data_IF_577701234635
#
_entry.id   IF_577701234635
#
_cell.length_a   1.000
_cell.length_b   1.000
_cell.length_c   1.000
_cell.angle_alpha   90.00
_cell.angle_beta   90.00
_cell.angle_gamma   90.00
#
_symmetry.space_group_name_H-M   'P 1'
#
loop_
_entity.id
_entity.type
_entity.pdbx_description
1 polymer ?
#
# COMPACT_ATOMS: atom_id res chain seq x y z
N UNK A 1 -7.75 -0.04 -57.20
CA UNK A 1 -9.12 -0.86 -56.16
C UNK A 1 -8.35 -2.09 -55.29
N UNK A 2 -7.81 -1.42 -53.90
CA UNK A 2 -6.85 -2.51 -52.48
C UNK A 2 -8.18 -2.73 -52.11
N UNK A 3 -8.06 -4.41 -52.07
CA UNK A 3 -8.65 -5.30 -51.40
C UNK A 3 -7.89 -4.99 -49.91
N UNK A 4 -8.38 -4.48 -49.12
CA UNK A 4 -7.69 -4.50 -47.62
C UNK A 4 -8.39 -6.44 -47.01
N UNK A 5 -7.56 -6.82 -46.54
CA UNK A 5 -7.23 -8.41 -46.03
C UNK A 5 -8.21 -7.35 -44.69
N UNK A 6 -9.10 -9.13 -44.44
CA UNK A 6 -9.53 -9.04 -42.56
C UNK A 6 -8.71 -8.82 -41.77
N UNK A 7 -8.76 -7.84 -40.54
CA UNK A 7 -7.46 -8.45 -39.27
C UNK A 7 -8.58 -9.67 -39.16
N UNK A 8 -7.37 -10.69 -38.79
CA UNK A 8 -7.34 -11.83 -37.64
C UNK A 8 -7.97 -11.46 -36.40
N UNK A 9 -9.16 -12.12 -36.12
CA UNK A 9 -9.65 -11.84 -34.75
C UNK A 9 -9.06 -13.00 -34.17
N UNK A 10 -7.91 -12.28 -33.22
CA UNK A 10 -7.18 -12.87 -31.94
C UNK A 10 -8.14 -14.05 -31.29
N UNK A 11 -8.30 -14.97 -31.12
CA UNK A 11 -9.14 -15.76 -29.92
C UNK A 11 -8.18 -15.42 -29.19
N UNK A 12 -8.40 -15.06 -27.93
CA UNK A 12 -7.81 -15.33 -26.63
C UNK A 12 -7.86 -17.25 -26.20
N UNK A 13 -6.97 -17.55 -25.86
CA UNK A 13 -7.16 -19.08 -25.20
C UNK A 13 -7.84 -18.94 -24.16
N UNK A 14 -8.98 -20.34 -24.13
CA UNK A 14 -10.00 -19.79 -22.71
C UNK A 14 -8.72 -20.53 -21.80
N UNK A 15 -9.14 -19.64 -20.34
CA UNK A 15 -8.14 -19.68 -18.91
C UNK A 15 -8.44 -21.18 -18.99
N UNK A 16 -7.62 -21.73 -18.29
CA UNK A 16 -7.44 -22.62 -17.46
C UNK A 16 -8.52 -23.30 -16.76
N UNK A 17 -8.74 -24.00 -16.15
CA UNK A 17 -9.84 -24.07 -14.65
C UNK A 17 -9.15 -23.64 -13.47
N UNK A 18 -7.66 -23.67 -13.53
CA UNK A 18 -6.61 -23.58 -12.37
C UNK A 18 -6.55 -21.55 -12.53
N UNK A 19 -6.50 -21.56 -13.52
CA UNK A 19 -6.56 -19.78 -13.80
C UNK A 19 -7.39 -19.22 -13.08
N UNK A 20 -8.92 -19.73 -13.87
CA UNK A 20 -10.20 -19.23 -13.20
C UNK A 20 -10.37 -19.42 -11.64
N UNK A 21 -9.95 -20.24 -11.31
CA UNK A 21 -10.08 -20.37 -9.69
C UNK A 21 -8.93 -19.49 -9.28
N UNK A 22 -7.94 -19.34 -9.65
CA UNK A 22 -6.73 -18.82 -8.92
C UNK A 22 -7.35 -16.87 -8.73
N UNK A 23 -8.05 -16.51 -10.52
CA UNK A 23 -8.65 -15.37 -10.15
C UNK A 23 -10.16 -15.41 -9.58
N UNK A 24 -10.42 -16.20 -9.36
CA UNK A 24 -11.80 -16.02 -8.83
C UNK A 24 -11.56 -16.18 -7.11
N UNK A 25 -10.39 -16.93 -6.20
CA UNK A 25 -9.41 -16.61 -4.88
C UNK A 25 -9.11 -15.14 -4.87
N UNK A 26 -8.03 -14.71 -5.97
CA UNK A 26 -7.98 -13.37 -5.62
C UNK A 26 -8.96 -12.17 -5.89
N UNK A 27 -9.80 -12.31 -6.86
CA UNK A 27 -11.34 -11.92 -6.54
C UNK A 27 -11.70 -11.48 -4.79
N UNK A 28 -12.05 -12.94 -4.82
CA UNK A 28 -12.60 -13.06 -3.06
C UNK A 28 -11.54 -12.07 -1.67
N UNK A 29 -10.27 -12.46 -2.16
CA UNK A 29 -9.26 -11.94 -1.28
C UNK A 29 -9.40 -10.26 -1.54
N UNK A 30 -9.33 -9.90 -2.79
CA UNK A 30 -9.21 -8.40 -3.14
C UNK A 30 -10.90 -7.94 -1.92
N UNK A 31 -11.74 -8.35 -2.32
CA UNK A 31 -12.94 -7.82 -1.62
C UNK A 31 -12.95 -8.40 -0.09
N UNK A 32 -12.41 -9.31 0.93
CA UNK A 32 -12.62 -9.52 1.85
C UNK A 32 -11.48 -8.80 3.25
N UNK A 33 -9.81 -8.54 1.94
CA UNK A 33 -8.71 -7.82 2.79
C UNK A 33 -9.39 -5.97 3.61
N UNK A 34 -10.43 -5.81 3.06
CA UNK A 34 -10.59 -4.29 3.74
C UNK A 34 -11.54 -4.16 4.74
N UNK A 35 -12.23 -5.47 4.82
CA UNK A 35 -13.39 -5.60 5.65
C UNK A 35 -13.08 -6.94 6.43
N UNK A 36 -11.32 -7.63 6.43
CA UNK A 36 -11.26 -8.57 7.29
C UNK A 36 -9.93 -7.59 8.49
N UNK A 37 -10.96 -7.46 10.01
CA UNK A 37 -9.97 -7.07 11.01
C UNK A 37 -8.23 -6.90 10.33
N UNK A 38 -7.51 -6.10 11.38
CA UNK A 38 -6.24 -6.03 11.23
C UNK A 38 -5.46 -6.23 10.34
N UNK A 39 -6.35 -5.73 8.98
CA UNK A 39 -5.27 -5.44 7.45
C UNK A 39 -4.51 -4.27 7.81
N UNK A 40 -3.56 -4.01 6.91
CA UNK A 40 -3.22 -1.89 6.98
C UNK A 40 -4.68 -1.58 6.63
N UNK A 41 -5.41 -1.79 5.75
CA UNK A 41 -6.06 -0.60 5.23
C UNK A 41 -7.43 -0.54 6.33
N UNK A 42 -7.44 -1.39 6.90
CA UNK A 42 -8.65 -1.82 8.16
C UNK A 42 -7.98 -0.59 9.14
N UNK A 43 -6.58 -0.82 9.37
CA UNK A 43 -5.98 -0.31 10.72
C UNK A 43 -5.54 0.95 10.30
N UNK A 44 -5.29 1.60 8.83
CA UNK A 44 -5.52 3.12 8.56
C UNK A 44 -6.64 3.50 8.67
N UNK A 45 -7.94 3.13 8.26
CA UNK A 45 -9.28 3.35 8.72
C UNK A 45 -9.18 3.74 9.81
N UNK A 46 -8.94 2.87 10.99
CA UNK A 46 -9.54 3.17 12.05
C UNK A 46 -8.80 4.62 12.99
N UNK A 47 -7.76 4.43 12.15
CA UNK A 47 -6.52 5.69 12.84
C UNK A 47 -6.49 6.99 12.53
N UNK A 48 -6.92 7.18 11.19
CA UNK A 48 -6.78 8.04 10.51
C UNK A 48 -7.54 9.15 10.83
N UNK A 49 -7.12 10.70 11.00
CA UNK A 49 -7.96 11.38 12.06
C UNK A 49 -8.65 12.14 10.97
N UNK A 50 -9.76 11.46 11.45
CA UNK A 50 -11.15 11.87 11.48
C UNK A 50 -11.65 13.68 10.83
N UNK A 51 -10.75 14.48 11.44
CA UNK A 51 -10.55 16.15 11.12
C UNK A 51 -9.81 16.23 10.21
N UNK A 52 -9.25 15.74 9.27
CA UNK A 52 -8.85 15.97 8.11
C UNK A 52 -9.19 16.57 7.03
N UNK A 53 -8.93 17.57 6.63
CA UNK A 53 -9.58 18.13 5.18
C UNK A 53 -8.91 17.73 3.85
N UNK A 54 -7.27 17.26 4.21
CA UNK A 54 -6.81 16.99 3.26
C UNK A 54 -5.45 16.08 3.39
N UNK A 55 -5.42 14.91 2.13
CA UNK A 55 -4.50 14.17 2.22
C UNK A 55 -3.44 14.17 1.22
N UNK A 56 -2.23 13.74 1.56
CA UNK A 56 -0.82 13.23 0.29
C UNK A 56 -0.76 11.78 0.47
N UNK A 57 -0.72 11.20 -0.86
CA UNK A 57 -0.54 9.37 -0.90
C UNK A 57 0.52 9.65 -1.68
N UNK A 58 1.65 9.28 -0.96
CA UNK A 58 2.92 9.00 -1.54
C UNK A 58 3.38 7.91 -1.83
N UNK A 59 3.59 7.69 -3.16
CA UNK A 59 3.89 6.46 -3.85
C UNK A 59 2.40 6.27 -4.43
N UNK A 60 1.33 6.83 -4.28
CA UNK A 60 -0.07 5.76 -4.65
C UNK A 60 -0.16 5.13 -5.56
N UNK A 61 0.53 5.02 -6.85
CA UNK A 61 0.55 3.99 -7.48
C UNK A 61 -0.80 3.60 -8.32
N UNK A 62 -1.69 2.05 -8.83
CA UNK A 62 -2.74 2.35 -8.90
C UNK A 62 -4.09 2.61 -8.12
N UNK A 63 -3.91 3.33 -6.95
CA UNK A 63 -4.61 3.89 -5.61
C UNK A 63 -5.42 3.36 -5.33
N UNK A 64 -4.61 2.14 -4.78
CA UNK A 64 -5.48 1.12 -4.41
C UNK A 64 -6.14 1.58 -2.62
N UNK A 65 -5.21 1.64 -1.70
CA UNK A 65 -5.58 2.60 -0.46
C UNK A 65 -6.49 3.48 -0.76
N UNK A 66 -6.88 4.52 -1.69
CA UNK A 66 -7.85 5.54 -1.78
C UNK A 66 -9.12 4.71 -2.87
N UNK A 67 -8.63 4.01 -3.05
CA UNK A 67 -10.48 2.81 -3.56
C UNK A 67 -11.04 2.50 -1.98
N UNK A 68 -10.65 1.90 -1.23
CA UNK A 68 -10.91 1.77 0.08
C UNK A 68 -11.47 3.03 1.09
N UNK A 69 -10.50 4.43 0.81
CA UNK A 69 -10.52 5.25 1.85
C UNK A 69 -10.98 6.07 1.52
N UNK A 70 -11.40 6.71 -0.09
CA UNK A 70 -11.80 7.86 -0.79
C UNK A 70 -13.90 8.42 -0.69
N UNK A 71 -14.60 6.84 -0.70
CA UNK A 71 -15.22 6.86 -0.18
C UNK A 71 -16.26 7.17 1.21
N UNK A 72 -14.92 7.12 2.37
CA UNK A 72 -15.06 6.85 3.85
C UNK A 72 -14.71 8.58 4.20
N UNK A 73 -14.34 9.16 3.50
CA UNK A 73 -13.34 10.18 4.02
C UNK A 73 -13.73 11.55 3.19
N UNK A 74 -14.59 12.49 3.93
CA UNK A 74 -14.67 13.83 3.28
C UNK A 74 -13.68 14.79 3.18
N UNK A 75 -12.22 14.45 2.44
CA UNK A 75 -11.18 15.13 2.26
C UNK A 75 -10.44 15.13 0.49
N UNK A 76 -9.95 16.11 0.37
CA UNK A 76 -9.37 16.54 -0.87
C UNK A 76 -8.17 15.93 -0.83
N UNK A 77 -7.34 14.69 -1.38
CA UNK A 77 -6.68 13.81 -1.87
C UNK A 77 -5.45 14.49 -3.38
N UNK A 78 -4.59 14.25 -2.97
CA UNK A 78 -3.24 14.36 -4.00
C UNK A 78 -2.39 12.91 -4.13
N UNK A 79 -2.88 12.37 -5.32
CA UNK A 79 -1.59 11.54 -4.92
C UNK A 79 -0.71 11.59 -5.74
N UNK A 80 0.74 11.32 -5.62
CA UNK A 80 2.60 11.16 -6.31
C UNK A 80 2.82 9.83 -6.42
N UNK A 81 3.30 9.80 -7.79
CA UNK A 81 3.62 8.44 -8.00
C UNK A 81 4.98 8.96 -9.01
N UNK A 82 6.38 7.81 -9.14
CA UNK A 82 7.11 8.35 -10.16
C UNK A 82 6.54 7.27 -11.41
N UNK A 83 6.11 6.37 -11.60
CA UNK A 83 5.81 5.44 -12.33
C UNK A 83 4.28 5.61 -13.22
N UNK A 84 4.80 6.86 -13.88
CA UNK A 84 3.41 7.13 -15.30
C UNK A 84 2.46 6.20 -15.43
N UNK A 85 2.62 4.50 -15.97
CA UNK A 85 1.45 3.60 -16.14
C UNK A 85 0.90 3.74 -14.87
N UNK A 86 1.35 3.19 -13.61
CA UNK A 86 0.13 3.35 -12.35
C UNK A 86 -0.54 4.77 -12.18
N UNK A 87 0.24 5.66 -12.09
CA UNK A 87 -0.48 6.83 -12.01
C UNK A 87 -1.56 7.32 -12.97
N UNK A 88 -1.47 7.06 -14.27
CA UNK A 88 -2.50 6.80 -15.30
C UNK A 88 -3.92 5.83 -14.85
N UNK A 89 -3.26 4.73 -14.53
CA UNK A 89 -4.93 4.25 -14.46
C UNK A 89 -5.31 4.63 -12.81
N UNK A 90 -4.19 4.97 -12.00
CA UNK A 90 -5.22 5.66 -10.85
C UNK A 90 -6.40 7.02 -10.93
N UNK A 91 -5.46 7.62 -12.19
CA UNK A 91 -6.33 8.96 -12.40
C UNK A 91 -7.95 8.31 -13.33
N UNK A 92 -7.22 7.40 -14.10
CA UNK A 92 -8.35 6.67 -14.86
C UNK A 92 -9.74 6.45 -13.66
N UNK A 93 -8.97 5.88 -12.43
CA UNK A 93 -10.02 5.50 -11.52
C UNK A 93 -10.59 6.37 -10.84
N UNK A 94 -10.09 8.31 -11.07
CA UNK A 94 -10.87 9.08 -10.54
C UNK A 94 -10.40 9.34 -9.22
N UNK A 95 -9.53 8.22 -7.90
CA UNK A 95 -9.42 7.84 -6.74
C UNK A 95 -8.68 9.64 -6.12
N UNK A 96 -8.11 10.16 -6.50
CA UNK A 96 -7.77 11.77 -6.08
C UNK A 96 -8.12 12.64 -6.91
N UNK A 97 -8.28 13.88 -6.16
CA UNK A 97 -9.02 15.05 -6.90
C UNK A 97 -7.87 15.65 -7.81
N UNK A 98 -6.16 15.72 -7.11
CA UNK A 98 -5.46 15.71 -8.37
C UNK A 98 -3.85 14.65 -8.29
N UNK A 99 -3.23 14.49 -9.11
CA UNK A 99 -2.03 14.13 -9.35
C UNK A 99 -0.78 14.26 -9.96
N UNK A 100 0.27 13.87 -9.44
CA UNK A 100 1.91 14.55 -9.52
C UNK A 100 2.52 13.61 -10.15
N UNK A 101 3.33 13.40 -11.11
CA UNK A 101 3.99 12.67 -11.67
C UNK A 101 5.53 13.02 -11.09
N UNK A 102 6.14 12.42 -10.03
CA UNK A 102 7.33 12.74 -9.40
C UNK A 102 8.06 11.66 -8.07
N UNK A 103 9.06 11.74 -8.33
CA UNK A 103 10.08 10.96 -7.42
C UNK A 103 9.56 11.55 -5.63
N UNK A 104 9.42 10.59 -4.83
CA UNK A 104 9.14 10.53 -3.38
C UNK A 104 10.62 11.17 -2.47
N UNK A 105 11.43 10.82 -3.65
CA UNK A 105 13.08 12.15 -2.87
C UNK A 105 12.77 13.18 -3.07
N UNK A 106 12.38 13.41 -3.66
CA UNK A 106 12.14 15.15 -4.01
C UNK A 106 10.75 15.38 -4.55
N UNK A 107 10.10 15.30 -2.78
CA UNK A 107 8.55 15.81 -2.90
C UNK A 107 8.45 17.28 -3.22
N UNK A 108 7.30 17.87 -4.23
CA UNK A 108 7.49 19.45 -4.61
C UNK A 108 6.38 20.39 -4.12
N UNK A 109 6.47 20.05 -2.91
CA UNK A 109 5.60 20.43 -1.38
C UNK A 109 5.88 21.22 -0.65
N UNK A 110 4.88 22.25 -0.27
CA UNK A 110 5.56 23.08 1.23
C UNK A 110 5.51 22.41 2.42
N UNK A 111 5.88 22.79 3.39
CA UNK A 111 6.10 22.27 4.61
C UNK A 111 4.24 22.37 4.81
N UNK A 112 3.85 21.16 5.92
CA UNK A 112 2.40 21.64 7.01
C UNK A 112 1.58 21.41 5.65
N UNK A 113 1.34 21.19 4.80
CA UNK A 113 0.75 21.41 3.35
C UNK A 113 -0.09 20.85 2.99
N UNK A 114 -0.53 19.44 4.11
CA UNK A 114 -1.46 18.14 4.24
C UNK A 114 -1.72 18.19 5.61
N UNK A 115 -2.95 17.85 5.64
CA UNK A 115 -3.36 17.35 7.36
C UNK A 115 -3.14 15.72 7.67
N UNK A 116 -2.85 15.05 6.38
CA UNK A 116 -2.56 13.63 7.21
C UNK A 116 -1.40 13.30 5.50
N UNK A 117 -0.19 12.93 5.50
CA UNK A 117 0.47 12.04 5.44
C UNK A 117 0.68 10.76 4.62
N UNK A 118 0.32 10.03 3.84
CA UNK A 118 -0.17 8.25 3.74
C UNK A 118 1.19 8.25 2.81
N UNK A 119 1.93 7.20 2.93
CA UNK A 119 2.77 6.69 2.06
C UNK A 119 2.43 4.79 2.56
N UNK A 120 2.10 4.04 1.51
CA UNK A 120 1.90 2.59 1.69
C UNK A 120 3.18 2.02 0.78
N UNK A 121 3.56 0.85 0.98
CA UNK A 121 4.66 0.32 0.44
C UNK A 121 5.40 0.81 -0.68
N UNK A 122 6.59 1.58 0.15
CA UNK A 122 7.22 2.45 -0.98
C UNK A 122 8.62 2.42 0.40
N UNK A 123 9.00 3.01 1.31
CA UNK A 123 9.85 2.75 2.34
C UNK A 123 10.87 1.75 1.81
N UNK A 124 10.45 0.34 1.61
CA UNK A 124 11.41 -0.69 1.15
C UNK A 124 12.13 -1.05 -0.29
N UNK A 125 11.25 0.07 -0.97
CA UNK A 125 12.15 0.42 -2.40
C UNK A 125 13.47 1.41 -2.16
N UNK A 126 13.18 1.95 -0.89
CA UNK A 126 14.73 2.87 -1.19
C UNK A 126 15.70 2.36 -0.19
N UNK A 127 16.85 3.24 -0.37
CA UNK A 127 17.98 3.05 0.22
C UNK A 127 17.85 3.65 1.64
N UNK A 128 18.74 2.93 2.90
CA UNK A 128 18.77 3.47 4.19
C UNK A 128 18.23 4.71 4.32
N UNK A 129 19.11 5.72 3.77
CA UNK A 129 19.52 7.00 3.45
C UNK A 129 18.27 7.73 3.00
N UNK A 130 17.99 7.62 1.85
CA UNK A 130 16.84 7.94 1.15
C UNK A 130 15.48 7.49 1.73
N UNK A 131 15.65 6.34 2.69
CA UNK A 131 13.78 5.86 3.26
C UNK A 131 13.86 6.68 4.54
N UNK A 132 15.02 7.08 5.39
CA UNK A 132 15.19 7.71 6.63
C UNK A 132 14.96 9.19 6.33
N UNK A 133 15.44 10.14 4.91
CA UNK A 133 15.16 11.16 4.62
C UNK A 133 13.68 11.37 4.15
N UNK A 134 12.88 9.99 3.57
CA UNK A 134 11.55 9.97 3.43
C UNK A 134 10.82 10.44 4.61
N UNK A 135 11.11 9.57 5.70
CA UNK A 135 10.48 9.59 6.80
C UNK A 135 10.24 11.16 7.45
N UNK A 136 11.15 11.66 7.55
CA UNK A 136 11.86 13.15 7.84
C UNK A 136 11.02 13.90 6.65
N UNK A 137 10.69 14.02 5.99
CA UNK A 137 10.03 14.63 5.00
C UNK A 137 8.17 14.40 4.95
N UNK A 138 7.94 13.26 5.13
CA UNK A 138 6.57 12.76 5.23
C UNK A 138 6.24 13.69 6.77
N UNK A 139 6.78 13.75 7.83
CA UNK A 139 6.45 14.99 8.82
C UNK A 139 6.72 15.95 8.91
N UNK A 140 7.29 16.43 8.01
CA UNK A 140 7.67 17.72 7.49
C UNK A 140 6.24 18.54 7.12
N UNK A 141 5.96 17.18 5.83
CA UNK A 141 4.85 17.58 5.10
C UNK A 141 3.31 18.04 6.03
N UNK A 142 3.39 16.90 6.79
CA UNK A 142 2.14 16.97 7.52
C UNK A 142 1.80 17.59 8.38
N UNK A 143 0.75 18.10 9.17
CA UNK A 143 0.09 19.35 9.60
C UNK A 143 -0.22 18.36 10.89
N UNK A 144 -0.94 17.13 10.68
CA UNK A 144 -1.72 16.31 12.19
C UNK A 144 -1.09 14.97 12.13
N UNK A 145 -1.01 14.00 11.00
CA UNK A 145 -0.66 13.14 11.02
C UNK A 145 0.09 12.42 9.72
N UNK A 146 1.07 11.50 9.81
CA UNK A 146 1.84 10.80 9.37
C UNK A 146 1.32 9.13 9.30
N UNK A 147 1.03 8.18 8.10
CA UNK A 147 0.77 7.02 7.98
C UNK A 147 1.30 6.38 6.87
N UNK A 148 2.58 5.16 7.53
CA UNK A 148 3.10 4.28 6.15
C UNK A 148 3.01 2.90 6.53
N UNK A 149 2.81 2.38 5.91
CA UNK A 149 3.24 1.02 5.57
C UNK A 149 4.88 0.30 5.20
N UNK A 150 5.16 -0.69 5.63
CA UNK A 150 5.88 -1.34 4.83
C UNK A 150 6.34 -3.09 5.46
N UNK A 151 6.63 -4.16 4.46
CA UNK A 151 6.94 -5.39 5.24
C UNK A 151 7.76 -5.54 6.07
N UNK A 152 8.27 -6.32 7.31
CA UNK A 152 8.65 -6.69 8.21
C UNK A 152 9.13 -7.98 8.09
N UNK A 153 10.14 -8.16 7.96
CA UNK A 153 11.22 -9.66 7.68
C UNK A 153 11.81 -9.60 5.97
N UNK A 154 12.07 -10.62 6.18
CA UNK A 154 12.89 -10.67 4.38
C UNK A 154 12.00 -11.09 3.38
N UNK A 155 11.27 -10.19 2.62
CA UNK A 155 10.91 -10.21 1.08
C UNK A 155 11.65 -10.19 0.13
N UNK A 156 12.11 -10.88 -0.09
CA UNK A 156 12.79 -10.63 -1.78
C UNK A 156 11.91 -10.51 -2.79
N UNK A 157 11.81 -9.18 -3.18
CA UNK A 157 10.95 -8.74 -4.34
C UNK A 157 11.56 -7.94 -5.74
N UNK A 158 12.13 -8.96 -6.65
CA UNK A 158 12.89 -8.27 -7.88
C UNK A 158 11.35 -7.15 -8.37
N UNK A 159 12.45 -6.51 -9.69
CA UNK A 159 11.31 -5.82 -10.33
C UNK A 159 9.18 -6.47 -10.90
N UNK A 160 8.39 -6.15 -10.74
CA UNK A 160 7.41 -6.28 -11.20
C UNK A 160 6.69 -5.24 -12.32
N UNK A 161 5.95 -5.61 -12.80
CA UNK A 161 5.07 -5.50 -13.88
C UNK A 161 5.99 -3.96 -14.74
N UNK A 162 7.12 -4.53 -15.08
CA UNK A 162 8.44 -3.65 -15.98
C UNK A 162 8.69 -2.54 -15.00
N UNK A 163 8.10 -2.42 -14.36
CA UNK A 163 8.62 -1.18 -13.14
C UNK A 163 9.88 -1.43 -11.90
N UNK A 164 10.67 -1.02 -12.67
CA UNK A 164 12.16 -0.90 -11.38
C UNK A 164 12.03 -0.41 -10.57
N UNK A 165 11.01 0.41 -9.80
CA UNK A 165 11.35 1.13 -8.94
C UNK A 165 10.16 0.17 -7.86
N UNK A 166 10.09 -1.28 -8.35
CA UNK A 166 9.59 -2.17 -7.32
C UNK A 166 10.52 -2.90 -6.49
N UNK A 167 11.84 -3.01 -6.85
CA UNK A 167 12.78 -4.56 -5.89
C UNK A 167 12.62 -3.71 -4.69
N UNK A 168 13.36 -4.65 -3.82
CA UNK A 168 13.43 -4.33 -2.01
C UNK A 168 14.91 -3.68 -1.93
N UNK A 169 15.22 -2.65 -1.29
CA UNK A 169 16.43 -2.23 -0.87
C UNK A 169 16.86 -2.47 0.23
N UNK A 170 15.51 -2.14 1.35
CA UNK A 170 15.93 -2.32 2.74
C UNK A 170 14.29 -2.95 3.24
N UNK A 171 14.83 -3.70 4.56
CA UNK A 171 13.88 -4.13 5.34
C UNK A 171 13.51 -2.91 6.78
N UNK A 172 12.64 -2.52 7.36
CA UNK A 172 12.68 -1.61 8.45
C UNK A 172 12.20 -2.71 9.49
N UNK A 173 12.74 -2.45 11.01
CA UNK A 173 12.18 -2.92 11.82
C UNK A 173 11.13 -2.57 12.53
N UNK A 174 10.47 -3.01 13.36
CA UNK A 174 9.42 -2.23 13.74
C UNK A 174 10.03 -1.68 15.33
N UNK A 175 11.27 -1.99 15.77
CA UNK A 175 11.52 -1.22 16.72
C UNK A 175 11.83 0.15 16.96
N UNK A 176 12.92 0.39 15.28
CA UNK A 176 13.34 1.44 14.56
C UNK A 176 12.32 2.73 14.37
N UNK A 177 10.99 2.04 14.15
CA UNK A 177 9.66 2.73 14.08
C UNK A 177 9.50 3.70 15.43
N UNK A 178 9.54 2.45 16.59
CA UNK A 178 8.79 2.53 17.42
C UNK A 178 10.15 4.23 18.18
N UNK A 179 11.33 3.69 18.17
CA UNK A 179 12.19 4.57 19.05
C UNK A 179 11.99 5.81 17.89
N UNK A 180 11.68 6.36 16.39
CA UNK A 180 11.19 7.26 15.61
C UNK A 180 10.20 8.23 16.29
N UNK A 181 8.97 7.03 17.66
CA UNK A 181 8.14 7.43 18.27
C UNK A 181 6.81 7.16 17.36
N UNK A 182 6.76 6.08 16.60
CA UNK A 182 5.65 5.80 15.64
C UNK A 182 4.83 4.91 16.75
N UNK A 183 3.65 4.60 16.93
CA UNK A 183 3.08 3.64 17.03
C UNK A 183 2.80 2.70 15.89
N UNK A 184 3.26 1.11 16.22
CA UNK A 184 2.98 0.50 14.98
C UNK A 184 2.39 -0.64 15.31
N UNK A 185 1.91 -1.02 14.61
CA UNK A 185 1.21 -2.45 14.47
C UNK A 185 1.25 -3.25 13.28
N UNK A 186 1.11 -4.53 13.56
CA UNK A 186 1.66 -5.80 12.56
C UNK A 186 0.07 -6.25 11.73
N UNK A 187 0.64 -6.70 11.20
CA UNK A 187 -0.37 -7.37 9.82
C UNK A 187 0.00 -8.64 9.41
N UNK A 188 -0.81 -9.94 9.83
CA UNK A 188 -0.45 -11.20 9.17
C UNK A 188 0.37 -11.95 9.39
N UNK A 189 0.83 -12.64 9.04
CA UNK A 189 2.55 -13.79 9.64
C UNK A 189 3.34 -13.36 8.80
N UNK A 190 4.71 -13.03 9.36
CA UNK A 190 5.79 -13.52 8.63
C UNK A 190 6.01 -14.73 7.90
N UNK A 191 6.48 -14.55 6.30
CA UNK A 191 6.95 -15.56 5.23
C UNK A 191 5.58 -16.17 5.32
N UNK A 192 4.14 -15.99 5.79
CA UNK A 192 3.03 -16.45 5.05
C UNK A 192 2.20 -15.57 4.48
N UNK A 193 2.21 -15.65 3.30
CA UNK A 193 1.12 -14.42 2.39
C UNK A 193 -0.46 -14.92 2.58
N UNK A 194 -0.97 -14.59 1.76
CA UNK A 194 -2.63 -14.52 2.13
C UNK A 194 -3.20 -13.45 2.42
N UNK A 195 -4.20 -12.69 2.58
CA UNK A 195 -4.56 -11.70 3.20
C UNK A 195 -4.03 -10.29 3.41
N UNK A 196 -2.92 -10.66 3.32
CA UNK A 196 -1.80 -9.61 3.57
C UNK A 196 -1.23 -8.62 2.09
N UNK A 197 -1.74 -9.51 0.36
CA UNK A 197 -1.61 -8.78 -0.42
C UNK A 197 -0.44 -9.53 -1.07
N UNK A 198 0.65 -10.30 -0.36
CA UNK A 198 1.49 -11.21 -1.11
C UNK A 198 1.51 -12.15 -1.21
N UNK A 199 1.41 -13.35 -2.56
CA UNK A 199 1.26 -14.50 -3.08
C UNK A 199 2.02 -15.28 -1.81
N UNK A 200 0.98 -15.94 -1.43
CA UNK A 200 1.31 -17.42 -0.13
C UNK A 200 2.40 -18.44 -1.26
N UNK A 201 3.45 -18.91 -0.87
CA UNK A 201 4.40 -19.74 -1.35
C UNK A 201 3.30 -21.02 -1.80
N UNK A 202 2.40 -21.49 -0.93
CA UNK A 202 1.41 -22.39 -0.88
C UNK A 202 0.70 -22.61 -1.64
N UNK A 203 0.69 -24.06 -2.13
CA UNK A 203 -0.34 -24.71 -3.09
C UNK A 203 -1.84 -23.74 -2.92
N UNK A 204 -2.38 -23.70 -4.39
CA UNK A 204 -3.62 -22.39 -4.21
C UNK A 204 -4.70 -23.49 -3.57
N UNK A 205 -5.06 -24.80 -3.70
CA UNK A 205 -6.18 -25.21 -2.43
C UNK A 205 -5.77 -24.72 -1.14
N UNK A 206 -4.84 -24.71 -0.51
CA UNK A 206 -4.42 -24.69 1.01
C UNK A 206 -4.03 -22.81 1.18
N UNK A 207 -4.54 -22.14 0.02
CA UNK A 207 -4.99 -20.42 0.79
C UNK A 207 -5.51 -20.05 1.36
N UNK A 208 -7.01 -21.31 1.16
CA UNK A 208 -7.72 -20.16 2.21
C UNK A 208 -7.71 -20.91 3.53
N UNK A 209 -6.94 -21.63 3.59
CA UNK A 209 -6.82 -22.23 5.30
C UNK A 209 -5.46 -21.07 5.86
N UNK A 210 -4.70 -20.57 4.59
CA UNK A 210 -3.91 -19.87 5.30
C UNK A 210 -4.59 -18.02 5.41
N UNK A 211 -5.56 -18.00 5.06
CA UNK A 211 -6.22 -16.81 5.35
C UNK A 211 -6.95 -17.21 6.61
N UNK A 212 -7.43 -17.81 6.98
CA UNK A 212 -7.86 -18.68 8.31
C UNK A 212 -7.22 -18.24 9.43
N UNK A 213 -6.00 -19.09 9.28
CA UNK A 213 -4.96 -18.83 10.26
C UNK A 213 -4.56 -17.19 9.90
N UNK A 214 -4.63 -16.90 9.22
CA UNK A 214 -3.94 -15.13 9.34
C UNK A 214 -5.60 -14.18 10.29
N UNK A 215 -6.41 -14.68 9.70
CA UNK A 215 -7.27 -13.87 10.50
C UNK A 215 -6.83 -14.43 11.97
N UNK A 216 -6.95 -15.56 12.46
CA UNK A 216 -6.90 -16.20 13.81
C UNK A 216 -5.79 -15.99 14.62
N UNK A 217 -4.53 -15.44 13.54
CA UNK A 217 -3.49 -15.09 13.95
C UNK A 217 -3.36 -13.13 14.54
N UNK A 218 -4.13 -12.38 13.56
CA UNK A 218 -4.32 -11.17 13.55
C UNK A 218 -4.04 -10.85 14.46
N UNK A 219 -4.99 -10.81 15.96
CA UNK A 219 -4.89 -9.68 17.36
C UNK A 219 -3.96 -10.15 17.37
N UNK A 220 -2.60 -11.26 17.51
CA UNK A 220 -1.43 -11.59 18.18
C UNK A 220 -0.48 -10.75 16.90
N UNK A 221 -0.67 -10.98 15.86
CA UNK A 221 0.32 -10.40 14.49
C UNK A 221 0.18 -8.43 14.93
N UNK A 222 -1.03 -7.87 15.15
CA UNK A 222 -1.34 -6.64 15.06
C UNK A 222 -0.79 -6.15 16.72
N UNK A 223 -0.77 -6.71 17.66
CA UNK A 223 -0.06 -6.69 19.04
C UNK A 223 1.48 -6.62 19.47
N UNK A 224 1.92 -7.62 18.00
CA UNK A 224 3.70 -7.89 18.07
C UNK A 224 3.94 -7.89 16.85
N UNK A 225 4.32 -6.44 16.49
CA UNK A 225 4.42 -6.43 14.69
C UNK A 225 5.67 -7.35 14.33
N UNK A 226 6.50 -7.91 15.31
CA UNK A 226 7.53 -8.25 15.30
C UNK A 226 7.35 -9.37 14.57
N UNK A 227 6.05 -10.39 15.18
CA UNK A 227 5.82 -11.32 13.89
C UNK A 227 4.98 -11.06 13.08
N UNK A 228 4.83 -10.24 12.47
CA UNK A 228 4.10 -9.55 11.34
C UNK A 228 4.74 -9.58 9.83
N UNK A 229 4.16 -10.23 9.03
CA UNK A 229 4.95 -9.88 7.65
C UNK A 229 4.69 -8.74 7.09
N UNK A 230 4.08 -7.56 7.56
CA UNK A 230 3.91 -5.90 7.62
C UNK A 230 3.36 -5.13 8.49
N UNK A 231 3.81 -4.02 8.85
CA UNK A 231 3.32 -3.05 9.74
C UNK A 231 2.77 -1.71 9.25
N UNK A 232 2.08 -1.33 10.17
CA UNK A 232 1.22 -0.36 10.21
C UNK A 232 2.07 0.91 11.06
N UNK A 233 2.89 2.21 10.61
CA UNK A 233 3.22 3.20 11.30
C UNK A 233 2.60 4.74 11.27
N UNK A 234 2.27 4.78 12.71
CA UNK A 234 1.15 6.37 13.03
C UNK A 234 2.04 7.22 13.92
N UNK A 235 1.93 8.17 13.48
CA UNK A 235 2.20 9.13 14.05
C UNK A 235 1.66 10.41 14.29
N UNK A 236 0.92 10.77 15.33
CA UNK A 236 0.22 12.20 15.46
C UNK A 236 1.47 12.98 15.77
N UNK A 237 1.07 14.39 15.23
CA UNK A 237 2.11 15.51 14.92
C UNK A 237 1.40 16.08 15.93
N UNK A 238 1.80 17.18 17.19
CA UNK A 238 1.07 17.85 18.48
C UNK A 238 0.70 18.99 17.23
N UNK A 239 -0.94 19.07 17.39
CA UNK A 239 -0.69 20.52 17.28
C UNK A 239 0.08 21.43 17.27
N UNK A 240 0.99 22.69 16.78
CA UNK A 240 1.44 23.26 17.05
C UNK A 240 0.54 24.78 17.40
N UNK A 241 0.75 24.75 18.95
CA UNK A 241 -0.12 25.84 19.31
C UNK A 241 -0.35 27.22 18.29
N UNK A 242 -1.16 28.15 17.90
CA UNK A 242 -1.25 28.64 17.19
C UNK A 242 -0.87 30.23 18.01
#
# INVERSE_FOLDING_TARGET
>A
MSLRLPQAISIQPRRSVGERLAVAIDRAQSFLRPRTPFTALNTVWRHIDREASSLLDVGCGRGEPMRFLAGKLRLSSTGIDIFAPYLRECQRGRLHGQYVLGDVRRLPFRRKSFDVVLCMEVLEHLSEEEGAQLIETLERLARRQVIFTTPVGDWDQHEFDDNVYQAHQRIWAPAEMKERGYRVWGQGLRNLGGLSGIQSPLPLLLRPLVDVLWVLAGPISHSRPELAGNMVCIKNLGREAT
#
